data_IF_641291973816
#
_entry.id   IF_641291973816
#
_cell.length_a   1.000
_cell.length_b   1.000
_cell.length_c   1.000
_cell.angle_alpha   90.00
_cell.angle_beta   90.00
_cell.angle_gamma   90.00
#
_symmetry.space_group_name_H-M   'P 1'
#
loop_
_entity.id
_entity.type
_entity.pdbx_description
1 polymer ?
#
# COMPACT_ATOMS: atom_id res chain seq x y z
N UNK A 1 -13.45 7.83 1.33
CA UNK A 1 -13.57 9.43 0.86
C UNK A 1 -13.14 9.81 2.34
N UNK A 2 -11.69 10.30 2.37
CA UNK A 2 -11.47 10.93 3.61
C UNK A 2 -10.99 12.82 3.35
N UNK A 3 -11.28 13.30 3.80
CA UNK A 3 -10.84 14.89 3.54
C UNK A 3 -9.80 15.50 5.00
N UNK A 4 -9.05 15.95 5.07
CA UNK A 4 -8.25 16.54 5.56
C UNK A 4 -7.84 17.99 5.07
N UNK A 5 -7.61 19.37 5.79
CA UNK A 5 -7.71 20.07 5.90
C UNK A 5 -6.93 20.85 6.42
N UNK A 6 -5.91 22.21 6.00
CA UNK A 6 -5.07 22.89 6.81
C UNK A 6 -5.07 24.17 6.00
N UNK A 7 -5.61 25.17 7.09
CA UNK A 7 -5.74 26.84 6.94
C UNK A 7 -4.76 27.45 7.77
N UNK A 8 -3.43 28.11 6.77
CA UNK A 8 -2.28 28.97 7.58
C UNK A 8 -2.55 30.00 6.97
N UNK A 9 -2.53 30.96 8.16
CA UNK A 9 -2.29 32.92 8.18
C UNK A 9 -1.54 33.43 8.65
N UNK A 10 -1.35 34.83 8.90
CA UNK A 10 0.13 35.18 9.68
C UNK A 10 -0.46 35.73 10.84
N UNK A 11 -1.94 35.14 11.59
CA UNK A 11 -2.53 34.92 13.05
C UNK A 11 -2.62 33.38 14.12
N UNK A 12 -2.37 32.19 13.02
CA UNK A 12 -2.39 30.82 13.06
C UNK A 12 -2.49 29.71 12.20
N UNK A 13 -2.81 28.59 12.85
CA UNK A 13 -3.39 27.38 11.66
C UNK A 13 -4.40 27.07 12.50
N UNK A 14 -4.87 25.98 11.28
CA UNK A 14 -6.26 25.66 11.74
C UNK A 14 -6.25 24.35 11.24
N UNK A 15 -6.55 22.76 11.69
CA UNK A 15 -6.52 22.18 11.14
C UNK A 15 -7.75 21.11 11.44
N UNK A 16 -8.46 20.76 10.15
CA UNK A 16 -9.75 19.64 10.70
C UNK A 16 -9.45 18.17 9.75
N UNK A 17 -10.05 17.24 9.96
CA UNK A 17 -10.52 16.14 9.29
C UNK A 17 -11.60 15.41 9.22
N UNK A 18 -12.38 15.11 8.67
CA UNK A 18 -13.28 14.08 8.80
C UNK A 18 -13.35 12.84 9.76
N UNK A 19 -14.33 12.29 10.57
CA UNK A 19 -14.41 11.04 11.18
C UNK A 19 -14.46 9.62 10.99
N UNK A 20 -15.03 9.52 8.91
CA UNK A 20 -15.22 8.81 8.31
C UNK A 20 -13.94 7.58 8.13
N UNK A 21 -14.21 6.57 8.99
CA UNK A 21 -13.50 5.12 8.60
C UNK A 21 -14.06 4.03 7.70
N UNK A 22 -13.55 3.60 6.10
CA UNK A 22 -14.33 2.71 5.66
C UNK A 22 -13.46 1.07 5.77
N UNK A 23 -14.11 0.24 7.01
CA UNK A 23 -13.45 -0.87 6.78
C UNK A 23 -13.86 -2.24 5.64
N UNK A 24 -13.04 -2.68 5.20
CA UNK A 24 -13.58 -3.75 4.13
C UNK A 24 -13.71 -5.33 5.24
N UNK A 25 -14.53 -5.62 5.17
CA UNK A 25 -14.60 -7.02 5.70
C UNK A 25 -14.49 -8.46 5.02
N UNK A 26 -13.89 -7.85 3.32
CA UNK A 26 -13.95 -8.83 2.54
C UNK A 26 -15.20 -9.33 1.70
N UNK A 27 -15.52 -10.03 0.84
CA UNK A 27 -16.57 -10.04 0.29
C UNK A 27 -17.65 -8.98 -0.08
N UNK A 28 -17.22 -7.81 -0.50
CA UNK A 28 -18.16 -6.77 -0.82
C UNK A 28 -18.54 -5.45 0.17
N UNK A 29 -18.11 -6.47 1.40
CA UNK A 29 -19.11 -5.59 2.85
C UNK A 29 -17.60 -4.46 2.92
N UNK A 30 -18.45 -3.48 3.25
CA UNK A 30 -17.97 -2.37 3.69
C UNK A 30 -18.62 -1.58 4.59
N UNK A 31 -18.30 -1.75 6.23
CA UNK A 31 -19.02 -0.63 6.88
C UNK A 31 -18.12 0.47 7.09
N UNK A 32 -19.04 1.55 7.04
CA UNK A 32 -18.63 3.15 7.47
C UNK A 32 -18.69 3.25 9.05
N UNK A 33 -17.50 3.61 10.02
CA UNK A 33 -17.55 3.85 10.87
C UNK A 33 -17.09 5.18 10.86
N UNK A 34 -18.05 6.26 11.78
CA UNK A 34 -18.13 8.23 11.95
C UNK A 34 -17.10 8.50 13.01
N UNK A 35 -16.68 7.56 13.62
CA UNK A 35 -16.00 7.62 15.21
C UNK A 35 -14.43 7.75 15.21
N UNK A 36 -13.72 7.87 14.23
CA UNK A 36 -12.43 7.33 14.33
C UNK A 36 -11.67 9.27 13.94
N UNK A 37 -10.70 9.41 15.27
CA UNK A 37 -10.27 10.16 15.12
C UNK A 37 -9.08 10.46 14.42
N UNK A 38 -8.87 11.52 13.38
CA UNK A 38 -7.74 11.52 12.33
C UNK A 38 -7.13 12.51 12.63
N UNK A 39 -7.39 13.69 13.68
CA UNK A 39 -6.77 14.82 14.01
C UNK A 39 -5.98 14.42 15.48
N UNK A 40 -5.03 14.35 15.80
CA UNK A 40 -4.13 14.03 17.01
C UNK A 40 -3.24 15.11 17.30
N UNK A 41 -3.06 15.16 18.71
CA UNK A 41 -2.01 16.55 19.43
C UNK A 41 -0.89 15.66 19.51
N UNK A 42 0.33 16.05 19.07
CA UNK A 42 1.33 15.82 19.59
C UNK A 42 1.74 16.70 20.86
N UNK A 43 1.08 17.15 21.25
CA UNK A 43 0.80 17.59 23.04
C UNK A 43 2.41 17.99 23.38
N UNK A 44 2.49 18.02 24.82
CA UNK A 44 3.91 18.37 25.59
C UNK A 44 3.78 19.71 25.44
N UNK A 45 5.41 19.91 24.87
CA UNK A 45 5.97 21.21 24.78
C UNK A 45 5.70 21.76 22.90
N UNK A 46 4.86 21.07 22.54
CA UNK A 46 4.88 21.10 20.96
C UNK A 46 3.80 21.33 20.35
N UNK A 47 3.27 22.73 19.34
CA UNK A 47 2.54 23.00 19.24
C UNK A 47 1.83 22.35 18.04
N UNK A 48 2.03 20.96 17.82
CA UNK A 48 2.11 19.91 16.47
C UNK A 48 0.91 19.57 16.98
N UNK A 49 -0.14 18.98 15.11
CA UNK A 49 -0.85 18.49 14.88
C UNK A 49 -0.45 17.06 14.02
N UNK A 50 -0.98 16.18 14.05
CA UNK A 50 -0.76 15.40 13.51
C UNK A 50 -2.33 14.54 12.62
N UNK A 51 -2.56 14.65 10.92
CA UNK A 51 -3.97 14.11 10.51
C UNK A 51 -3.17 13.10 9.77
N UNK A 52 -4.24 11.74 10.07
CA UNK A 52 -3.74 10.87 8.97
C UNK A 52 -4.86 10.73 7.66
N UNK A 53 -4.43 10.38 6.71
CA UNK A 53 -4.98 9.61 5.44
C UNK A 53 -4.51 8.42 5.23
N UNK A 54 -6.13 7.98 4.50
CA UNK A 54 -5.58 6.44 4.25
C UNK A 54 -6.32 5.34 5.10
N UNK A 55 -5.23 4.03 5.38
CA UNK A 55 -5.29 3.40 5.87
C UNK A 55 -4.95 4.26 7.54
N UNK A 56 -5.88 3.49 8.20
CA UNK A 56 -6.04 3.61 9.64
C UNK A 56 -4.96 3.16 10.40
N UNK A 57 -4.45 2.13 10.36
CA UNK A 57 -3.06 0.98 10.25
C UNK A 57 -1.95 1.04 10.27
N UNK A 58 -0.88 1.01 10.61
CA UNK A 58 0.38 0.71 10.22
C UNK A 58 0.62 -0.53 10.93
N UNK A 59 1.28 -1.73 9.88
CA UNK A 59 1.59 -3.10 10.72
C UNK A 59 0.33 -3.03 11.73
N UNK A 60 -0.82 -3.28 11.10
CA UNK A 60 -2.25 -3.45 11.91
C UNK A 60 -1.73 -3.13 12.89
N UNK A 61 -1.20 -1.96 13.70
CA UNK A 61 -1.50 -1.22 14.54
C UNK A 61 -2.14 0.14 14.29
N UNK A 62 -2.88 0.29 15.26
CA UNK A 62 -4.11 1.83 14.75
C UNK A 62 -2.76 3.02 14.96
N UNK A 63 -3.20 4.20 14.19
CA UNK A 63 -2.06 5.13 14.45
C UNK A 63 -2.38 5.76 15.59
N UNK A 64 -3.65 5.87 16.32
CA UNK A 64 -3.75 6.43 17.31
C UNK A 64 -2.89 5.92 18.65
N UNK A 65 -2.25 4.28 18.50
CA UNK A 65 -1.71 3.87 19.26
C UNK A 65 -0.25 4.16 19.14
N UNK A 66 0.40 3.89 17.53
CA UNK A 66 1.91 4.37 17.78
C UNK A 66 1.70 6.29 17.70
N UNK A 67 1.01 7.33 17.69
CA UNK A 67 0.98 8.61 18.21
C UNK A 67 1.27 8.91 19.43
N UNK A 68 0.58 7.62 19.84
CA UNK A 68 0.66 8.09 21.43
C UNK A 68 1.82 7.52 22.25
N UNK A 69 2.30 6.86 21.66
CA UNK A 69 3.92 5.59 22.08
C UNK A 69 4.75 6.97 21.68
N UNK A 70 4.82 7.60 20.43
CA UNK A 70 5.59 8.53 19.68
C UNK A 70 5.32 9.60 20.67
N UNK A 71 4.25 10.08 21.54
CA UNK A 71 4.30 11.12 22.48
C UNK A 71 4.67 11.08 23.44
N UNK A 72 4.46 9.60 24.21
CA UNK A 72 5.12 9.48 25.33
C UNK A 72 6.79 9.79 25.31
N UNK A 73 7.43 8.96 24.00
CA UNK A 73 8.80 9.16 24.23
C UNK A 73 9.01 10.43 23.90
N UNK A 74 8.81 11.03 23.31
CA UNK A 74 8.78 12.70 22.53
C UNK A 74 9.03 13.52 23.34
N UNK A 75 7.74 13.63 24.23
CA UNK A 75 6.99 14.43 24.91
C UNK A 75 7.94 15.99 26.04
N UNK A 76 9.49 15.57 26.41
CA UNK A 76 10.39 16.52 26.92
C UNK A 76 11.42 16.40 25.65
N UNK A 77 11.35 16.43 24.51
CA UNK A 77 11.84 16.92 23.44
C UNK A 77 11.57 18.01 23.15
N UNK A 78 12.42 18.79 22.56
CA UNK A 78 11.93 20.20 22.02
C UNK A 78 12.91 19.59 20.32
N UNK A 79 11.43 20.26 18.89
CA UNK A 79 11.81 20.30 17.48
C UNK A 79 12.25 21.57 17.48
N UNK A 80 13.34 21.98 16.93
CA UNK A 80 13.56 23.30 16.47
C UNK A 80 13.04 23.69 15.12
N UNK A 81 12.80 22.99 14.34
CA UNK A 81 11.70 22.75 12.94
C UNK A 81 10.91 21.44 12.94
N UNK A 82 9.84 21.50 12.52
CA UNK A 82 9.12 20.45 11.90
C UNK A 82 9.31 19.47 11.61
N UNK A 83 10.18 19.85 10.46
CA UNK A 83 10.46 18.83 9.90
C UNK A 83 11.72 17.86 10.64
N UNK A 84 12.26 18.19 11.63
CA UNK A 84 13.09 17.37 12.99
C UNK A 84 12.23 16.46 13.31
N UNK A 85 10.50 16.94 13.86
CA UNK A 85 9.23 15.84 14.48
C UNK A 85 9.26 15.20 13.18
N UNK A 86 8.96 15.68 11.83
CA UNK A 86 8.21 14.39 11.14
C UNK A 86 9.70 13.59 10.95
N UNK A 87 10.97 13.96 10.79
CA UNK A 87 12.03 13.19 10.26
C UNK A 87 12.06 12.14 11.76
N UNK A 88 11.88 12.66 12.87
CA UNK A 88 11.83 11.51 14.11
C UNK A 88 10.34 10.69 14.39
N UNK A 89 9.13 10.82 13.89
CA UNK A 89 8.18 10.20 13.20
C UNK A 89 8.77 9.15 12.50
N UNK A 90 9.24 9.48 11.53
CA UNK A 90 9.62 8.62 10.37
C UNK A 90 10.95 7.40 11.08
N UNK A 91 11.73 7.89 12.02
CA UNK A 91 12.91 7.03 12.06
C UNK A 91 12.06 6.02 13.68
N UNK A 92 11.29 6.70 14.14
CA UNK A 92 10.44 5.62 15.48
C UNK A 92 9.41 4.50 14.44
N UNK A 93 9.15 4.64 13.59
CA UNK A 93 8.17 4.08 12.82
C UNK A 93 9.30 2.47 12.59
N UNK A 94 10.78 2.93 12.17
CA UNK A 94 11.49 1.31 11.56
C UNK A 94 11.63 0.70 13.06
N UNK A 95 11.86 1.65 14.59
CA UNK A 95 11.97 0.45 15.46
C UNK A 95 11.25 -0.94 15.82
N UNK A 96 11.85 -1.88 15.99
CA UNK A 96 11.57 -3.15 16.08
C UNK A 96 10.51 -3.59 16.51
N UNK A 97 9.69 -3.15 17.48
CA UNK A 97 8.52 -3.33 18.26
C UNK A 97 7.29 -3.38 17.09
N UNK A 98 7.63 -2.70 16.02
CA UNK A 98 6.51 -2.57 14.46
C UNK A 98 6.72 -3.32 13.77
N UNK A 99 7.73 -4.58 13.62
CA UNK A 99 7.82 -5.44 13.00
C UNK A 99 7.57 -6.70 12.90
N UNK A 100 6.82 -7.41 11.93
CA UNK A 100 6.48 -8.27 12.10
C UNK A 100 6.33 -8.74 10.95
N UNK A 101 7.07 -10.07 10.79
CA UNK A 101 7.11 -10.90 9.92
C UNK A 101 6.07 -11.37 9.27
N UNK A 102 4.75 -12.07 10.25
CA UNK A 102 4.08 -12.75 9.40
C UNK A 102 2.92 -11.52 9.09
N UNK A 103 2.54 -10.23 9.35
CA UNK A 103 2.54 -9.38 9.04
C UNK A 103 2.84 -8.58 7.54
N UNK A 104 3.81 -8.49 7.23
CA UNK A 104 4.98 -8.56 6.98
C UNK A 104 4.31 -9.37 5.34
N UNK A 105 4.39 -10.44 5.57
CA UNK A 105 4.43 -11.18 4.38
C UNK A 105 2.66 -11.37 4.36
N UNK A 106 1.90 -11.40 4.98
CA UNK A 106 0.32 -11.29 4.53
C UNK A 106 0.36 -9.54 3.56
N UNK A 107 1.03 -8.58 4.09
CA UNK A 107 0.87 -7.65 3.27
C UNK A 107 1.05 -7.67 1.86
N UNK A 108 2.56 -9.02 1.85
CA UNK A 108 3.33 -9.28 0.32
C UNK A 108 2.27 -9.79 0.14
N UNK A 109 1.85 -10.64 0.46
CA UNK A 109 0.46 -11.67 -0.05
C UNK A 109 -0.55 -10.34 -0.74
N UNK A 110 -1.01 -9.86 -0.23
CA UNK A 110 -2.26 -9.14 -0.62
C UNK A 110 -1.93 -7.78 -1.71
N UNK A 111 -0.76 -7.48 -2.22
CA UNK A 111 -0.08 -6.84 -2.65
C UNK A 111 0.20 -7.71 -4.05
N UNK A 112 0.46 -9.06 -4.35
CA UNK A 112 0.98 -9.83 -4.95
C UNK A 112 -0.74 -10.21 -5.60
N UNK A 113 -1.68 -10.52 -4.68
CA UNK A 113 -2.86 -10.81 -5.04
C UNK A 113 -3.68 -9.68 -6.28
N UNK A 114 -3.70 -8.71 -5.31
CA UNK A 114 -4.28 -7.90 -6.27
C UNK A 114 -3.60 -7.05 -7.34
N UNK A 115 -2.27 -7.40 -8.05
CA UNK A 115 -1.86 -7.39 -9.26
C UNK A 115 -2.01 -8.86 -9.97
N UNK A 116 -1.96 -9.57 -9.28
CA UNK A 116 -2.63 -10.84 -10.35
C UNK A 116 -4.30 -10.51 -10.54
N UNK A 117 -4.63 -10.07 -10.07
CA UNK A 117 -6.55 -9.56 -10.33
C UNK A 117 -6.07 -8.52 -11.17
N UNK A 118 -5.34 -7.43 -10.74
CA UNK A 118 -5.01 -6.35 -11.96
C UNK A 118 -5.11 -7.00 -13.63
N UNK A 119 -4.04 -7.51 -13.01
CA UNK A 119 -3.03 -8.17 -14.77
C UNK A 119 -4.60 -9.57 -15.05
N UNK A 120 -5.43 -10.34 -14.38
CA UNK A 120 -6.29 -10.74 -14.86
C UNK A 120 -7.09 -10.25 -15.53
N UNK A 121 -7.76 -9.18 -15.40
CA UNK A 121 -8.76 -7.86 -15.51
C UNK A 121 -7.90 -7.82 -17.02
N UNK A 122 -7.01 -6.55 -16.88
CA UNK A 122 -6.43 -6.42 -18.53
C UNK A 122 -6.39 -7.49 -19.07
N UNK A 123 -5.93 -8.20 -19.24
CA UNK A 123 -5.37 -9.45 -20.21
C UNK A 123 -6.52 -10.13 -20.31
N UNK A 124 -8.20 -10.47 -19.54
CA UNK A 124 -9.35 -10.69 -20.17
C UNK A 124 -9.98 -9.68 -20.95
N UNK A 125 -9.61 -8.38 -20.72
CA UNK A 125 -10.07 -7.12 -21.81
C UNK A 125 -9.69 -7.19 -22.50
N UNK A 126 -8.33 -7.50 -23.20
CA UNK A 126 -7.98 -7.51 -24.26
C UNK A 126 -8.05 -8.73 -25.14
N UNK A 127 -7.77 -9.74 -24.68
CA UNK A 127 -8.96 -11.32 -25.03
C UNK A 127 -9.96 -10.94 -25.37
N UNK A 128 -10.87 -10.29 -25.05
CA UNK A 128 -12.43 -10.00 -25.13
C UNK A 128 -11.99 -9.32 -26.66
N UNK A 129 -11.70 -7.79 -26.63
CA UNK A 129 -11.75 -6.97 -27.60
C UNK A 129 -11.13 -8.05 -28.97
N UNK A 130 -10.00 -8.69 -29.06
CA UNK A 130 -9.71 -9.84 -29.77
C UNK A 130 -10.60 -10.60 -30.60
N UNK A 131 -11.07 -11.29 -29.47
CA UNK A 131 -12.42 -12.02 -29.77
C UNK A 131 -13.41 -11.60 -30.94
N UNK A 132 -13.96 -10.43 -30.10
CA UNK A 132 -14.89 -9.37 -30.99
C UNK A 132 -14.79 -8.99 -32.40
N UNK A 133 -13.16 -9.02 -32.59
CA UNK A 133 -12.40 -8.64 -34.05
C UNK A 133 -13.04 -10.12 -34.95
N UNK A 134 -12.48 -11.00 -34.03
CA UNK A 134 -12.26 -12.46 -34.95
C UNK A 134 -13.23 -13.46 -34.27
N UNK A 135 -14.27 -13.19 -34.28
CA UNK A 135 -15.58 -14.21 -33.84
C UNK A 135 -15.48 -16.01 -34.29
N UNK A 136 -14.51 -15.86 -35.19
CA UNK A 136 -14.91 -17.71 -35.55
C UNK A 136 -13.62 -18.09 -35.00
N UNK A 137 -12.50 -17.28 -34.78
CA UNK A 137 -11.12 -18.26 -34.22
C UNK A 137 -10.92 -17.69 -32.92
N UNK A 138 -11.38 -19.05 -32.36
CA UNK A 138 -11.10 -19.59 -31.09
C UNK A 138 -9.41 -19.21 -30.58
N UNK A 139 -9.43 -18.24 -29.51
CA UNK A 139 -8.06 -18.07 -28.63
C UNK A 139 -7.19 -18.86 -27.90
N UNK A 140 -6.29 -19.42 -28.37
CA UNK A 140 -5.37 -20.24 -28.30
C UNK A 140 -4.49 -20.21 -26.58
N UNK A 141 -4.08 -20.57 -25.84
CA UNK A 141 -3.43 -20.48 -24.90
C UNK A 141 -2.08 -19.73 -25.48
N UNK A 142 -1.50 -20.07 -26.27
CA UNK A 142 0.05 -19.32 -26.45
C UNK A 142 -0.46 -17.78 -26.91
N UNK A 143 -1.67 -17.56 -26.90
CA UNK A 143 -2.05 -16.07 -27.20
C UNK A 143 -2.32 -15.55 -26.03
N UNK A 144 -3.05 -16.18 -25.16
CA UNK A 144 -2.63 -15.79 -23.84
C UNK A 144 -1.80 -15.42 -23.30
N UNK A 145 -1.04 -16.43 -23.17
CA UNK A 145 0.35 -16.14 -22.52
C UNK A 145 1.50 -15.02 -23.59
N UNK A 146 1.15 -15.06 -24.49
CA UNK A 146 1.80 -13.60 -25.08
C UNK A 146 0.76 -12.46 -24.82
N UNK A 147 0.10 -12.18 -25.29
CA UNK A 147 -0.95 -11.44 -24.67
C UNK A 147 -0.48 -11.05 -22.85
N UNK A 148 -0.86 -11.78 -22.09
CA UNK A 148 0.09 -11.58 -20.31
C UNK A 148 1.44 -11.22 -20.30
N UNK A 149 2.58 -11.21 -21.14
CA UNK A 149 3.99 -11.71 -21.21
C UNK A 149 3.91 -9.47 -21.68
N UNK A 150 2.90 -9.61 -22.76
CA UNK A 150 2.73 -8.27 -23.39
C UNK A 150 2.59 -7.40 -21.91
N UNK A 151 1.71 -6.97 -21.68
CA UNK A 151 1.07 -6.69 -20.54
C UNK A 151 2.29 -6.32 -19.11
N UNK A 152 2.77 -7.21 -19.22
CA UNK A 152 4.06 -7.50 -17.95
C UNK A 152 4.91 -6.21 -18.75
N UNK A 153 5.66 -7.06 -19.93
CA UNK A 153 6.55 -5.96 -20.48
C UNK A 153 6.09 -4.64 -20.75
N UNK A 154 5.19 -4.07 -20.82
CA UNK A 154 4.64 -2.56 -20.94
C UNK A 154 4.83 -2.03 -20.07
N UNK A 155 4.29 -2.27 -18.65
CA UNK A 155 3.90 -1.90 -17.37
C UNK A 155 5.46 -2.12 -16.44
N UNK A 156 6.65 -2.96 -17.14
CA UNK A 156 7.60 -3.11 -16.17
C UNK A 156 8.60 -1.77 -16.67
N UNK A 157 7.84 -0.91 -17.88
CA UNK A 157 8.77 0.08 -18.80
C UNK A 157 8.36 1.49 -18.22
N UNK A 158 7.47 1.21 -17.36
CA UNK A 158 6.85 2.93 -16.81
C UNK A 158 7.78 2.87 -15.57
N UNK A 159 8.31 4.52 -15.90
CA UNK A 159 8.77 5.64 -14.46
C UNK A 159 7.65 5.37 -13.99
N UNK A 160 6.73 4.68 -13.29
CA UNK A 160 5.65 4.74 -12.20
C UNK A 160 6.45 4.08 -10.85
N UNK A 161 7.35 3.15 -10.77
CA UNK A 161 8.03 2.70 -9.67
C UNK A 161 8.61 3.53 -9.04
N UNK A 162 8.79 5.39 -9.70
CA UNK A 162 10.07 5.80 -8.92
C UNK A 162 9.32 6.65 -7.50
N UNK A 163 8.26 6.70 -7.22
CA UNK A 163 7.01 7.27 -6.15
C UNK A 163 7.20 6.66 -5.23
N UNK A 164 6.57 4.94 -5.75
CA UNK A 164 5.95 4.21 -4.41
C UNK A 164 7.30 3.21 -3.75
N UNK A 165 8.50 3.16 -4.98
CA UNK A 165 9.37 2.06 -4.12
C UNK A 165 10.62 2.90 -4.02
N UNK A 166 11.16 4.13 -4.53
CA UNK A 166 12.10 4.97 -4.29
C UNK A 166 13.32 4.68 -3.16
N UNK A 167 12.25 4.44 -1.96
CA UNK A 167 13.26 4.01 -0.57
C UNK A 167 13.13 2.48 -0.64
N UNK A 168 12.36 1.42 -1.64
CA UNK A 168 12.20 0.15 -1.55
C UNK A 168 13.67 -0.80 -1.49
N UNK A 169 14.77 -0.81 -0.69
CA UNK A 169 15.94 -2.13 -1.13
C UNK A 169 15.97 -2.84 -1.59
N UNK A 170 15.70 -3.00 -3.00
CA UNK A 170 15.83 -4.22 -3.96
C UNK A 170 16.17 -5.75 -3.36
N UNK A 171 17.46 -5.26 -2.95
CA UNK A 171 18.54 -6.13 -2.46
C UNK A 171 18.11 -7.20 -1.28
N UNK A 172 17.55 -6.29 0.10
CA UNK A 172 17.20 -6.52 0.91
C UNK A 172 15.55 -7.07 0.89
N UNK A 173 14.68 -6.66 0.14
CA UNK A 173 13.30 -7.29 -0.44
C UNK A 173 13.44 -8.65 -0.96
N UNK A 174 14.41 -8.55 -2.06
CA UNK A 174 14.71 -9.88 -2.43
C UNK A 174 15.11 -11.21 -1.53
N UNK A 175 16.10 -10.39 -1.33
CA UNK A 175 16.62 -11.65 -0.06
C UNK A 175 15.57 -12.12 1.16
N UNK A 176 15.14 -11.27 1.51
CA UNK A 176 14.30 -11.86 2.64
C UNK A 176 12.79 -12.33 2.17
N UNK A 177 12.36 -12.09 0.87
CA UNK A 177 10.58 -12.27 0.38
C UNK A 177 10.68 -13.08 -0.96
N UNK A 178 11.67 -13.15 -1.92
CA UNK A 178 11.72 -13.49 -3.14
C UNK A 178 11.04 -15.17 -3.27
N UNK A 179 11.06 -15.88 -2.21
CA UNK A 179 11.17 -17.14 -1.75
C UNK A 179 9.26 -17.24 -2.04
N UNK A 180 9.08 -17.01 -0.94
CA UNK A 180 7.94 -16.12 -0.54
C UNK A 180 7.02 -16.18 -1.53
N UNK A 181 6.96 -15.23 -2.33
CA UNK A 181 6.38 -14.64 -3.52
C UNK A 181 6.29 -16.02 -4.68
N UNK A 182 7.30 -16.11 -4.78
CA UNK A 182 7.65 -17.38 -5.85
C UNK A 182 6.35 -18.58 -5.39
N UNK A 183 6.52 -18.73 -4.03
CA UNK A 183 5.78 -19.95 -3.37
C UNK A 183 4.42 -19.20 -3.65
N UNK A 184 3.84 -18.09 -3.32
CA UNK A 184 2.38 -17.30 -3.80
C UNK A 184 1.78 -17.95 -5.44
N UNK A 185 2.94 -17.52 -5.88
CA UNK A 185 2.59 -16.77 -7.31
C UNK A 185 2.57 -18.68 -8.10
N UNK A 186 3.29 -19.25 -7.59
CA UNK A 186 3.24 -21.17 -7.74
C UNK A 186 1.56 -21.65 -7.51
N UNK A 187 0.60 -21.05 -6.07
CA UNK A 187 -0.23 -21.33 -5.65
C UNK A 187 -1.38 -20.67 -6.46
N UNK A 188 -1.28 -19.67 -6.96
CA UNK A 188 -2.22 -19.16 -7.39
C UNK A 188 -2.17 -18.99 -9.07
N UNK A 189 -1.08 -19.58 -9.61
CA UNK A 189 -0.78 -19.39 -10.91
C UNK A 189 -0.56 -20.72 -11.48
N UNK A 190 -1.90 -21.70 -12.14
CA UNK A 190 -1.76 -22.36 -12.63
C UNK A 190 -1.08 -22.34 -14.74
N UNK A 191 0.06 -22.26 -14.95
CA UNK A 191 0.25 -22.72 -16.24
C UNK A 191 0.88 -24.30 -16.31
N UNK A 192 0.47 -24.72 -17.32
CA UNK A 192 0.84 -26.42 -17.90
C UNK A 192 1.85 -25.78 -18.42
N UNK A 193 3.22 -26.93 -17.65
CA UNK A 193 4.62 -26.82 -18.04
C UNK A 193 5.16 -26.51 -18.93
N UNK A 194 4.44 -27.07 -19.69
CA UNK A 194 4.60 -26.27 -21.49
C UNK A 194 5.13 -25.35 -21.86
N UNK A 195 4.57 -24.55 -21.08
CA UNK A 195 4.61 -22.93 -21.59
C UNK A 195 5.49 -22.30 -20.89
N UNK A 196 6.28 -22.97 -19.57
CA UNK A 196 7.04 -22.17 -18.96
C UNK A 196 8.80 -22.85 -19.64
N UNK A 197 8.94 -23.34 -20.52
CA UNK A 197 9.99 -23.23 -21.00
C UNK A 197 10.42 -22.22 -22.43
N UNK A 198 9.60 -21.82 -23.04
CA UNK A 198 10.24 -20.56 -23.59
C UNK A 198 10.57 -18.98 -22.75
#
# INVERSE_FOLDING_TARGET
>A
MTAEISILNKHGIVLAADSAVTVSFGQGQAKTYNAVNKLFSLGGHHDIGIMIYGNAEFMDIPWEIIIKEFRKEYCTKIFDRLEDCSVAFLEFLKNEKFKNDVISQRMIQSVILSLLQKLLEISSKKVNDIQAENPELPISQEKIVEIISEIIIENLNTDNDIILLENLDKKSFDSNFSEYCKRILRENVYLVEKHIQK
#
